data_IF_900127592172
#
_entry.id   IF_900127592172
#
_cell.length_a   1.000
_cell.length_b   1.000
_cell.length_c   1.000
_cell.angle_alpha   90.00
_cell.angle_beta   90.00
_cell.angle_gamma   90.00
#
_symmetry.space_group_name_H-M   'P 1'
#
loop_
_entity.id
_entity.type
_entity.pdbx_description
1 polymer ?
#
# COMPACT_ATOMS: atom_id res chain seq x y z
N UNK A 1 14.47 -57.34 63.01
CA UNK A 1 14.34 -55.66 63.12
C UNK A 1 13.93 -54.64 61.78
N UNK A 2 13.19 -54.94 61.25
CA UNK A 2 12.28 -53.47 61.08
C UNK A 2 12.82 -51.98 60.40
N UNK A 3 12.32 -52.34 58.66
CA UNK A 3 12.34 -50.61 58.73
C UNK A 3 13.41 -49.81 58.30
N UNK A 4 13.55 -48.97 57.21
CA UNK A 4 12.31 -48.55 56.14
C UNK A 4 13.20 -47.52 54.83
N UNK A 5 12.71 -47.46 53.54
CA UNK A 5 12.38 -46.32 52.79
C UNK A 5 13.27 -45.62 51.82
N UNK A 6 13.78 -46.24 50.81
CA UNK A 6 13.71 -45.50 49.38
C UNK A 6 14.18 -43.70 49.59
N UNK A 7 14.85 -43.89 48.12
CA UNK A 7 14.68 -43.22 46.74
C UNK A 7 15.85 -42.91 46.07
N UNK A 8 15.47 -44.37 44.93
CA UNK A 8 15.53 -43.72 43.27
C UNK A 8 17.25 -43.47 43.07
N UNK A 9 17.88 -43.69 42.16
CA UNK A 9 17.88 -44.45 40.90
C UNK A 9 18.12 -43.68 40.01
N UNK A 10 18.38 -43.18 39.22
CA UNK A 10 19.37 -44.27 38.19
C UNK A 10 20.44 -43.64 37.42
N UNK A 11 21.39 -44.47 37.13
CA UNK A 11 22.49 -44.68 36.12
C UNK A 11 21.59 -45.43 34.71
N UNK A 12 22.00 -45.01 33.48
CA UNK A 12 22.92 -45.47 32.97
C UNK A 12 23.35 -45.64 31.10
N UNK A 13 24.00 -45.19 31.20
CA UNK A 13 24.39 -45.79 29.35
C UNK A 13 24.31 -44.65 28.46
N UNK A 14 24.85 -43.69 27.49
CA UNK A 14 24.73 -43.81 26.27
C UNK A 14 25.85 -44.06 24.89
N UNK A 15 25.19 -44.86 24.11
CA UNK A 15 26.37 -45.75 23.07
C UNK A 15 25.64 -45.48 21.52
N UNK A 16 26.34 -45.31 20.88
CA UNK A 16 26.38 -45.32 19.62
C UNK A 16 25.32 -44.91 18.71
N UNK A 17 25.53 -42.71 18.53
CA UNK A 17 24.74 -42.09 17.34
C UNK A 17 25.25 -41.30 17.31
N UNK A 18 26.82 -41.33 16.97
CA UNK A 18 27.59 -39.87 16.78
C UNK A 18 27.86 -39.81 14.82
N UNK A 19 27.18 -40.56 14.35
CA UNK A 19 27.63 -40.88 12.93
C UNK A 19 26.39 -40.14 12.33
N UNK A 20 25.00 -40.03 12.82
CA UNK A 20 23.64 -39.52 12.29
C UNK A 20 23.77 -38.30 12.56
N UNK A 21 24.53 -37.50 13.33
CA UNK A 21 24.07 -35.90 13.67
C UNK A 21 24.76 -34.83 12.56
N UNK A 22 25.97 -35.80 11.50
CA UNK A 22 26.85 -35.17 10.08
C UNK A 22 26.13 -34.73 9.28
N UNK A 23 24.93 -36.11 8.53
CA UNK A 23 24.14 -35.72 7.84
C UNK A 23 23.20 -34.85 7.38
N UNK A 24 22.65 -34.08 8.89
CA UNK A 24 21.39 -33.04 9.16
C UNK A 24 21.11 -32.67 7.77
N UNK A 25 22.38 -31.44 7.51
CA UNK A 25 22.46 -30.83 6.30
C UNK A 25 22.73 -31.32 4.77
N UNK A 26 22.52 -32.58 4.45
CA UNK A 26 22.18 -32.69 3.41
C UNK A 26 20.85 -32.68 2.81
N UNK A 27 20.66 -31.65 2.01
CA UNK A 27 19.93 -31.28 1.21
C UNK A 27 19.24 -32.76 0.66
N UNK A 28 18.06 -32.84 0.69
CA UNK A 28 17.54 -33.99 -0.07
C UNK A 28 17.61 -33.75 -2.02
N UNK A 29 17.52 -34.81 -2.48
CA UNK A 29 17.60 -34.86 -4.11
C UNK A 29 16.63 -33.92 -4.38
N UNK A 30 16.92 -32.84 -5.03
CA UNK A 30 16.22 -31.32 -5.83
C UNK A 30 14.92 -32.09 -6.83
N UNK A 31 13.82 -32.52 -5.82
CA UNK A 31 12.71 -33.22 -6.86
C UNK A 31 12.19 -31.44 -7.74
N UNK A 32 12.69 -32.06 -8.93
CA UNK A 32 12.32 -30.90 -9.89
C UNK A 32 10.55 -30.62 -9.80
N UNK A 33 10.77 -29.70 -9.05
CA UNK A 33 8.80 -29.02 -9.07
C UNK A 33 8.50 -28.75 -10.20
N UNK A 34 7.20 -29.60 -10.44
CA UNK A 34 6.70 -29.59 -11.79
C UNK A 34 5.66 -28.26 -11.50
N UNK A 35 6.13 -26.64 -12.31
CA UNK A 35 5.37 -25.93 -12.51
C UNK A 35 4.22 -25.98 -13.32
N UNK A 36 3.23 -26.67 -12.28
CA UNK A 36 1.95 -26.27 -12.78
C UNK A 36 0.37 -25.81 -12.24
N UNK A 37 0.07 -24.54 -13.04
CA UNK A 37 -1.26 -23.87 -12.54
C UNK A 37 -0.73 -22.77 -11.67
N UNK A 38 0.17 -21.74 -12.01
CA UNK A 38 -0.58 -20.04 -11.88
C UNK A 38 -1.26 -19.98 -13.19
N UNK A 39 -2.34 -19.75 -12.58
CA UNK A 39 -3.50 -18.78 -13.20
C UNK A 39 -3.13 -17.68 -14.18
N UNK A 40 -3.59 -17.31 -15.31
CA UNK A 40 -3.28 -16.18 -16.18
C UNK A 40 -3.53 -15.26 -15.52
N UNK A 41 -2.72 -14.58 -14.87
CA UNK A 41 -2.83 -12.92 -14.69
C UNK A 41 -3.13 -12.17 -15.85
N UNK A 42 -3.88 -11.21 -15.97
CA UNK A 42 -3.99 -9.96 -16.74
C UNK A 42 -2.34 -9.57 -17.34
N UNK A 43 -2.03 -9.43 -18.57
CA UNK A 43 -0.78 -8.64 -18.64
C UNK A 43 -0.04 -7.68 -18.14
N UNK A 44 1.54 -7.38 -17.92
CA UNK A 44 1.91 -6.85 -17.13
C UNK A 44 1.46 -4.73 -17.83
N UNK A 45 0.72 -4.41 -17.40
CA UNK A 45 -0.03 -3.08 -17.57
C UNK A 45 1.85 -2.38 -18.05
N UNK A 46 1.41 -1.30 -18.57
CA UNK A 46 3.08 -0.51 -18.83
C UNK A 46 2.82 0.38 -17.54
N UNK A 47 4.04 0.22 -16.56
CA UNK A 47 4.15 1.27 -15.26
C UNK A 47 3.77 3.07 -15.69
N UNK A 48 3.97 3.45 -17.36
CA UNK A 48 3.33 4.64 -17.21
C UNK A 48 1.81 4.80 -17.26
N UNK A 49 1.07 3.58 -17.28
CA UNK A 49 -0.50 3.60 -17.49
C UNK A 49 -0.86 3.54 -15.99
N UNK A 50 -0.16 3.14 -14.79
CA UNK A 50 -0.74 2.96 -13.70
C UNK A 50 -0.29 4.45 -13.08
N UNK A 51 0.77 4.60 -12.95
CA UNK A 51 0.90 6.12 -12.87
C UNK A 51 0.21 7.13 -13.15
N UNK A 52 -0.36 6.97 -14.55
CA UNK A 52 -1.36 8.39 -15.01
C UNK A 52 -2.63 7.91 -14.51
N UNK A 53 -3.08 6.51 -14.26
CA UNK A 53 -4.12 6.10 -13.11
C UNK A 53 -4.41 6.32 -12.13
N UNK A 54 -3.38 5.86 -11.19
CA UNK A 54 -3.21 7.45 -9.83
C UNK A 54 -3.16 8.18 -10.27
N UNK A 55 -2.21 9.11 -10.24
CA UNK A 55 -2.82 10.47 -10.62
C UNK A 55 -3.92 10.89 -11.09
N UNK A 56 -4.82 10.95 -11.99
CA UNK A 56 -5.94 11.01 -12.10
C UNK A 56 -7.14 10.39 -11.23
N UNK A 57 -6.38 9.38 -10.27
CA UNK A 57 -7.37 8.84 -8.86
C UNK A 57 -7.35 9.90 -8.02
N UNK A 58 -6.56 10.20 -7.38
CA UNK A 58 -5.74 11.52 -6.57
C UNK A 58 -6.36 12.58 -6.70
N UNK A 59 -5.98 13.35 -8.26
CA UNK A 59 -6.59 14.11 -8.84
C UNK A 59 -8.55 14.95 -8.48
N UNK A 60 -9.14 13.35 -8.55
CA UNK A 60 -10.52 13.09 -8.39
C UNK A 60 -11.07 13.42 -7.19
N UNK A 61 -10.33 12.52 -5.88
CA UNK A 61 -10.54 12.65 -4.64
C UNK A 61 -10.23 13.22 -3.77
N UNK A 62 -9.32 14.09 -4.43
CA UNK A 62 -8.67 15.59 -3.63
C UNK A 62 -8.99 16.86 -4.15
N UNK A 63 -9.95 16.61 -5.59
CA UNK A 63 -10.96 17.77 -6.10
C UNK A 63 -11.68 18.79 -4.88
N UNK A 64 -12.22 18.08 -4.03
CA UNK A 64 -13.00 18.79 -3.15
C UNK A 64 -12.45 19.58 -2.18
N UNK A 65 -11.20 19.20 -1.46
CA UNK A 65 -10.31 19.76 -0.70
C UNK A 65 -9.09 20.72 -1.28
N UNK A 66 -8.41 20.93 -2.20
CA UNK A 66 -8.01 21.19 -3.06
C UNK A 66 -8.37 23.00 -2.80
N UNK A 67 -7.38 23.91 -3.05
CA UNK A 67 -7.82 25.22 -2.45
C UNK A 67 -6.40 25.86 -2.98
N UNK A 68 -6.76 27.74 -3.47
CA UNK A 68 -6.16 28.11 -4.62
C UNK A 68 -4.05 28.09 -4.08
N UNK A 69 -3.98 27.76 -3.13
CA UNK A 69 -2.46 27.72 -3.26
C UNK A 69 -2.32 26.69 -2.86
N UNK A 70 -3.02 25.08 -3.08
CA UNK A 70 -2.61 23.79 -3.36
C UNK A 70 -3.68 23.04 -4.52
N UNK A 71 -2.84 23.66 -5.68
CA UNK A 71 -3.95 22.87 -7.00
C UNK A 71 -3.19 21.43 -7.21
N UNK A 72 -4.17 20.68 -6.68
CA UNK A 72 -3.84 19.01 -7.04
C UNK A 72 -4.11 18.50 -8.59
N UNK A 73 -3.54 19.79 -9.55
CA UNK A 73 -3.53 19.14 -11.16
C UNK A 73 -2.96 17.83 -11.03
N UNK A 74 -3.87 16.92 -12.16
CA UNK A 74 -3.55 15.34 -12.60
C UNK A 74 -1.94 14.99 -13.16
N UNK A 75 -1.83 16.53 -13.66
CA UNK A 75 -0.35 15.97 -14.65
C UNK A 75 0.70 16.08 -13.44
N UNK A 76 0.82 16.96 -12.71
CA UNK A 76 1.61 17.24 -11.46
C UNK A 76 1.48 16.38 -10.70
N UNK A 77 0.77 15.88 -10.32
CA UNK A 77 0.41 14.97 -9.15
C UNK A 77 0.91 13.36 -10.29
N UNK A 78 0.75 13.07 -11.89
CA UNK A 78 1.36 11.71 -11.94
C UNK A 78 2.49 12.36 -12.10
N UNK A 79 3.54 13.16 -12.72
CA UNK A 79 4.57 13.37 -12.67
C UNK A 79 5.71 13.31 -11.58
N UNK A 80 4.72 13.65 -10.21
CA UNK A 80 5.44 13.33 -8.73
C UNK A 80 5.45 12.05 -8.93
N UNK A 81 4.14 11.09 -9.04
CA UNK A 81 4.12 9.67 -8.44
C UNK A 81 5.02 9.44 -9.78
N UNK A 82 5.02 9.30 -10.67
CA UNK A 82 6.62 8.78 -11.58
C UNK A 82 7.71 8.55 -10.83
N UNK A 83 8.31 9.83 -10.45
CA UNK A 83 9.45 10.35 -10.00
C UNK A 83 9.59 9.87 -8.62
N UNK A 84 8.50 9.77 -7.64
CA UNK A 84 8.56 8.87 -6.59
C UNK A 84 8.68 8.09 -6.11
N UNK A 85 8.24 6.76 -6.94
CA UNK A 85 8.49 5.63 -7.22
C UNK A 85 9.42 4.85 -7.91
N UNK A 86 9.75 5.74 -8.79
CA UNK A 86 10.90 5.77 -9.57
C UNK A 86 12.28 6.13 -8.38
N UNK A 87 12.11 6.97 -7.66
CA UNK A 87 13.60 7.14 -6.77
C UNK A 87 13.12 6.63 -5.70
N UNK A 88 12.29 5.51 -5.38
CA UNK A 88 12.35 5.07 -4.09
C UNK A 88 12.14 3.29 -4.32
N UNK A 89 12.50 3.09 -5.75
CA UNK A 89 12.20 1.22 -6.65
C UNK A 89 10.96 0.81 -5.98
N UNK A 90 9.97 1.34 -5.65
CA UNK A 90 8.42 1.27 -5.33
C UNK A 90 7.76 0.03 -6.48
N UNK A 91 7.18 -1.36 -6.18
CA UNK A 91 7.12 -2.56 -6.35
C UNK A 91 5.66 -1.73 -7.05
N UNK A 92 4.95 -2.62 -7.61
CA UNK A 92 3.70 -2.82 -7.84
C UNK A 92 2.60 -2.69 -6.68
N UNK A 93 3.26 -3.62 -5.93
CA UNK A 93 2.22 -4.57 -4.42
C UNK A 93 2.30 -3.10 -3.59
N UNK A 94 3.56 -2.77 -3.31
CA UNK A 94 3.60 -1.17 -2.41
C UNK A 94 2.80 -0.45 -2.66
N UNK A 95 2.74 -0.10 -4.14
CA UNK A 95 2.08 0.94 -5.10
C UNK A 95 0.29 1.10 -4.91
N UNK A 96 -0.38 0.13 -5.21
CA UNK A 96 -1.39 -0.70 -4.89
C UNK A 96 -2.17 -0.45 -3.45
N UNK A 97 -0.86 -0.86 -2.51
CA UNK A 97 -1.00 -0.71 -1.12
C UNK A 97 -0.98 0.66 -1.15
N UNK A 98 -0.01 1.95 -1.13
CA UNK A 98 -0.09 3.32 -0.75
C UNK A 98 -1.18 4.16 -1.63
N UNK A 99 -1.74 3.23 -2.62
CA UNK A 99 -3.00 4.17 -2.99
C UNK A 99 -4.21 3.25 -2.57
N UNK A 100 -4.39 2.33 -1.81
CA UNK A 100 -4.92 1.29 -0.99
C UNK A 100 -5.25 2.89 0.30
N UNK A 101 -4.37 2.56 1.02
CA UNK A 101 -4.38 3.15 2.15
C UNK A 101 -4.51 5.16 1.95
N UNK A 102 -4.39 5.56 0.85
CA UNK A 102 -4.54 7.02 0.49
C UNK A 102 -6.11 7.14 0.53
N UNK A 103 -7.08 6.14 -0.50
CA UNK A 103 -8.11 6.23 -0.54
C UNK A 103 -8.79 5.96 1.34
N UNK A 104 -8.43 5.40 2.48
CA UNK A 104 -9.00 4.89 3.64
C UNK A 104 -8.68 5.94 4.38
N UNK A 105 -7.55 6.84 4.03
CA UNK A 105 -7.46 8.45 4.71
C UNK A 105 -8.50 8.90 4.22
N UNK A 106 -9.23 9.36 3.31
CA UNK A 106 -10.11 9.85 2.80
C UNK A 106 -11.27 9.56 2.89
N UNK A 107 -11.79 8.13 3.05
CA UNK A 107 -12.95 7.72 3.38
C UNK A 107 -14.16 8.00 4.31
N UNK A 108 -13.30 8.46 5.64
CA UNK A 108 -13.84 8.88 6.74
C UNK A 108 -13.82 10.47 6.99
N UNK A 109 -13.68 11.14 5.85
CA UNK A 109 -13.87 12.76 6.16
C UNK A 109 -15.22 13.43 5.42
N UNK A 110 -15.41 13.84 6.05
CA UNK A 110 -16.38 14.84 6.15
C UNK A 110 -15.66 16.05 5.68
N UNK A 111 -16.23 17.03 4.52
CA UNK A 111 -16.12 18.22 4.09
C UNK A 111 -15.03 19.20 5.52
N UNK A 112 -16.56 19.19 6.65
CA UNK A 112 -16.24 19.46 7.88
C UNK A 112 -15.27 19.83 8.71
N UNK A 113 -14.56 18.40 8.52
CA UNK A 113 -13.07 18.18 9.31
C UNK A 113 -12.14 19.27 9.27
N UNK A 114 -11.38 19.96 10.13
CA UNK A 114 -10.49 20.94 10.07
C UNK A 114 -9.09 20.14 9.76
N UNK A 115 -8.80 19.78 8.28
CA UNK A 115 -7.77 19.03 8.27
C UNK A 115 -6.39 19.88 7.91
N UNK A 116 -5.29 19.47 8.19
CA UNK A 116 -4.03 20.05 8.18
C UNK A 116 -3.96 20.69 6.98
N UNK A 117 -3.40 21.87 6.58
CA UNK A 117 -2.72 22.56 5.71
C UNK A 117 -2.17 21.57 4.31
N UNK A 118 -1.02 20.43 4.96
CA UNK A 118 -0.40 19.27 4.12
C UNK A 118 -1.16 18.52 3.88
N UNK A 119 -2.20 18.13 4.52
CA UNK A 119 -3.01 16.83 3.93
C UNK A 119 -4.03 17.78 2.92
N UNK A 120 -4.24 18.60 2.36
CA UNK A 120 -5.10 19.30 0.92
C UNK A 120 -3.81 18.92 -0.32
N UNK A 121 -2.70 18.90 0.20
CA UNK A 121 -1.93 18.27 -1.47
C UNK A 121 -1.95 16.68 -0.84
N UNK A 122 -2.44 16.21 -2.28
CA UNK A 122 -2.45 14.75 -2.62
C UNK A 122 -1.26 14.27 -3.02
N UNK A 123 0.28 14.83 -3.40
CA UNK A 123 1.39 14.02 -3.42
C UNK A 123 1.93 14.08 -1.75
N UNK A 124 1.80 14.97 -1.31
CA UNK A 124 2.21 14.95 0.67
C UNK A 124 1.57 13.55 1.49
N UNK A 125 0.08 13.47 0.95
CA UNK A 125 -0.84 12.23 1.96
C UNK A 125 -0.12 11.11 0.77
N UNK A 126 -0.04 10.94 -0.38
CA UNK A 126 0.34 9.82 -1.04
C UNK A 126 1.65 9.67 -0.96
N UNK A 127 2.44 10.67 -0.50
CA UNK A 127 4.30 10.15 0.10
C UNK A 127 4.13 9.26 1.17
N UNK A 128 3.18 10.26 2.28
CA UNK A 128 3.07 9.53 3.64
C UNK A 128 2.70 7.74 3.97
N UNK A 129 1.67 7.74 2.41
CA UNK A 129 1.12 6.62 2.62
C UNK A 129 1.83 5.23 1.85
N UNK A 130 2.87 5.93 0.48
CA UNK A 130 3.59 5.41 0.23
C UNK A 130 5.33 4.74 1.33
N UNK A 131 5.63 5.50 1.95
CA UNK A 131 6.18 5.55 3.10
C UNK A 131 5.79 4.41 4.26
N UNK A 132 4.96 4.18 4.29
CA UNK A 132 4.06 3.57 5.14
C UNK A 132 3.55 2.18 4.41
N UNK A 133 3.13 2.11 3.36
CA UNK A 133 3.61 0.82 2.49
C UNK A 133 4.67 -0.06 2.36
N UNK A 134 5.82 0.99 2.45
CA UNK A 134 6.73 0.43 1.85
C UNK A 134 7.67 0.20 3.06
N UNK A 135 7.30 0.62 4.38
CA UNK A 135 7.38 0.08 5.79
C UNK A 135 6.90 -1.23 6.04
N UNK A 136 5.64 -1.58 5.89
CA UNK A 136 4.82 -2.89 6.12
C UNK A 136 5.23 -4.18 5.57
N UNK A 137 5.45 -3.52 4.37
CA UNK A 137 5.98 -4.56 3.22
C UNK A 137 6.89 -5.43 3.14
N UNK A 138 8.11 -4.79 3.56
CA UNK A 138 9.70 -4.58 3.33
C UNK A 138 10.26 -4.56 4.94
N UNK A 139 11.18 -6.37 5.10
CA UNK A 139 11.67 -6.36 6.49
C UNK A 139 12.92 -5.35 6.65
N UNK A 140 13.68 -4.61 5.60
CA UNK A 140 14.45 -3.44 5.30
C UNK A 140 13.83 -2.61 4.80
N UNK A 141 13.35 -1.63 5.41
CA UNK A 141 12.92 -0.19 4.95
C UNK A 141 13.63 1.21 5.28
N UNK A 142 13.21 1.85 4.28
CA UNK A 142 14.29 3.30 3.87
C UNK A 142 13.62 3.75 5.25
N UNK A 143 15.14 4.60 5.94
CA UNK A 143 14.96 5.33 7.18
C UNK A 143 14.73 6.89 6.57
N UNK A 144 13.55 7.69 7.42
CA UNK A 144 12.96 8.77 7.62
C UNK A 144 14.12 10.10 6.76
N UNK A 145 15.91 9.77 6.93
CA UNK A 145 16.71 10.40 6.05
C UNK A 145 16.72 9.85 4.80
N UNK A 146 16.50 8.80 4.14
CA UNK A 146 16.59 8.50 2.60
C UNK A 146 14.81 9.63 2.25
N UNK A 147 13.82 8.70 2.95
CA UNK A 147 13.17 9.52 2.20
C UNK A 147 13.24 11.21 2.33
N UNK A 148 14.04 11.81 3.03
CA UNK A 148 14.18 13.13 2.46
C UNK A 148 15.20 13.58 1.84
N UNK A 149 15.71 12.81 1.02
CA UNK A 149 16.88 12.64 0.08
C UNK A 149 15.90 12.14 -0.84
N UNK A 150 14.73 11.74 -1.50
CA UNK A 150 13.73 11.74 -2.04
C UNK A 150 13.24 12.40 -2.49
N UNK A 151 12.59 13.20 -1.43
CA UNK A 151 11.20 14.15 -1.71
C UNK A 151 11.95 15.44 -1.43
N UNK A 152 12.95 15.56 -1.01
CA UNK A 152 12.92 17.29 -0.18
C UNK A 152 12.67 17.67 0.74
N UNK A 153 11.87 17.37 1.40
CA UNK A 153 10.55 17.57 1.96
C UNK A 153 11.52 17.31 3.81
N UNK A 154 11.62 18.28 5.13
CA UNK A 154 12.05 17.92 5.90
C UNK A 154 11.72 16.55 6.54
N UNK A 155 12.57 16.27 7.31
CA UNK A 155 12.59 14.76 7.97
C UNK A 155 11.46 14.87 9.23
N UNK A 156 11.79 15.87 9.77
CA UNK A 156 10.50 16.12 11.11
C UNK A 156 8.73 16.60 10.86
N UNK A 157 9.16 16.83 9.23
CA UNK A 157 7.88 17.65 8.11
C UNK A 157 7.20 15.63 8.13
N UNK A 158 7.86 14.67 7.55
CA UNK A 158 7.72 13.56 6.86
C UNK A 158 6.84 12.82 8.00
N UNK A 159 7.99 12.37 9.23
CA UNK A 159 7.16 11.74 10.73
C UNK A 159 6.39 12.31 11.20
N UNK A 160 6.05 13.70 10.79
CA UNK A 160 4.58 14.17 11.26
C UNK A 160 3.42 13.96 10.29
N UNK A 161 3.83 14.06 8.76
CA UNK A 161 2.68 13.45 8.10
C UNK A 161 2.44 12.01 8.20
N UNK A 162 3.75 11.16 8.53
CA UNK A 162 3.62 9.56 8.45
C UNK A 162 2.49 8.98 10.02
N UNK A 163 2.87 10.04 10.85
CA UNK A 163 2.15 10.14 12.38
C UNK A 163 0.86 10.23 11.60
N UNK A 164 0.77 11.46 11.29
CA UNK A 164 -1.07 11.99 10.99
C UNK A 164 -1.81 10.40 9.75
N UNK A 165 -1.27 10.04 8.87
CA UNK A 165 -1.84 8.96 8.15
C UNK A 165 -1.81 8.03 9.48
N UNK A 166 -1.30 7.42 9.82
CA UNK A 166 -0.90 6.13 10.88
C UNK A 166 -2.14 6.45 11.71
N UNK A 167 -2.43 7.79 12.52
CA UNK A 167 -3.50 8.04 12.82
C UNK A 167 -5.09 7.97 12.71
N UNK A 168 -5.37 8.41 11.35
CA UNK A 168 -6.18 8.53 10.41
C UNK A 168 -6.13 6.96 9.83
N UNK A 169 -5.36 6.05 9.76
CA UNK A 169 -5.70 4.77 9.48
C UNK A 169 -6.36 3.80 10.88
N UNK A 170 -6.39 4.15 11.82
CA UNK A 170 -6.29 3.71 13.36
C UNK A 170 -5.25 2.30 13.59
N UNK A 171 -4.06 2.64 13.06
CA UNK A 171 -3.02 2.11 12.80
C UNK A 171 -3.49 0.48 11.84
N UNK A 172 -4.21 0.41 11.76
CA UNK A 172 -5.03 -0.64 10.86
C UNK A 172 -4.20 -0.75 9.12
N UNK A 173 -3.24 -1.38 9.63
CA UNK A 173 -2.47 -1.30 7.98
C UNK A 173 -2.70 -3.00 7.03
N UNK A 174 -3.10 -3.57 7.61
CA UNK A 174 -3.43 -4.65 7.32
C UNK A 174 -4.46 -4.86 6.25
N UNK A 175 -4.08 -4.87 5.13
CA UNK A 175 -5.16 -5.01 3.91
C UNK A 175 -5.06 -6.49 2.90
N UNK A 176 -6.47 -7.13 3.44
CA UNK A 176 -6.57 -8.55 2.71
C UNK A 176 -6.23 -8.39 1.56
N UNK A 177 -5.85 -9.93 1.15
CA UNK A 177 -5.75 -10.64 -0.33
C UNK A 177 -6.79 -9.81 -1.53
N UNK A 178 -8.12 -9.83 -0.18
CA UNK A 178 -9.16 -9.42 -0.98
C UNK A 178 -9.88 -8.15 -1.13
N UNK A 179 -8.96 -7.22 -0.11
CA UNK A 179 -9.30 -5.48 -0.27
C UNK A 179 -8.16 -5.05 -1.14
N UNK A 180 -7.27 -5.96 -1.41
CA UNK A 180 -5.73 -5.25 -2.42
C UNK A 180 -6.30 -5.83 -3.94
N UNK A 181 -6.73 -7.09 -3.92
CA UNK A 181 -7.43 -7.21 -5.51
C UNK A 181 -8.36 -6.31 -5.96
N UNK A 182 -9.49 -5.62 -4.86
CA UNK A 182 -10.09 -4.77 -5.38
C UNK A 182 -9.61 -3.19 -5.85
N UNK A 183 -8.47 -2.92 -5.14
CA UNK A 183 -8.04 -1.88 -5.35
C UNK A 183 -6.41 -2.03 -6.44
N UNK A 184 -6.11 -3.28 -6.60
CA UNK A 184 -5.66 -3.27 -7.79
C UNK A 184 -6.19 -3.49 -9.06
N UNK A 185 -7.82 -3.86 -8.82
CA UNK A 185 -8.64 -3.97 -10.00
C UNK A 185 -9.21 -2.59 -10.30
N UNK A 186 -9.31 -1.94 -9.50
CA UNK A 186 -9.63 0.08 -9.84
C UNK A 186 -8.61 0.39 -10.44
N UNK A 187 -6.87 -0.08 -9.85
CA UNK A 187 -6.30 0.83 -11.33
C UNK A 187 -5.81 -0.17 -12.01
N UNK A 188 -6.16 -1.05 -12.39
CA UNK A 188 -5.60 -2.07 -13.64
C UNK A 188 -7.14 -2.18 -14.73
N UNK A 189 -8.07 -2.12 -14.24
CA UNK A 189 -9.27 -2.63 -14.88
C UNK A 189 -10.14 -1.39 -15.53
N UNK A 190 -10.42 -0.34 -14.72
CA UNK A 190 -10.73 1.07 -14.94
C UNK A 190 -10.47 1.72 -16.18
N UNK A 191 -10.53 0.68 -17.30
CA UNK A 191 -10.41 1.66 -18.18
C UNK A 191 -11.53 2.75 -19.23
N UNK A 192 -12.82 2.59 -18.18
CA UNK A 192 -13.95 3.04 -18.72
C UNK A 192 -15.19 3.76 -17.50
N UNK A 193 -14.72 4.75 -17.02
CA UNK A 193 -15.67 5.66 -16.16
C UNK A 193 -15.43 6.76 -16.39
N UNK A 194 -14.44 7.41 -17.35
CA UNK A 194 -15.14 8.80 -17.71
C UNK A 194 -15.97 9.63 -18.72
N UNK A 195 -16.95 8.67 -19.09
CA UNK A 195 -17.94 9.45 -19.92
C UNK A 195 -19.35 9.51 -18.75
N UNK A 196 -19.55 9.26 -17.91
CA UNK A 196 -20.99 8.96 -17.20
C UNK A 196 -21.34 10.25 -16.43
N UNK A 197 -20.24 10.96 -15.97
CA UNK A 197 -20.13 12.04 -14.85
C UNK A 197 -20.65 13.24 -15.53
N UNK A 198 -19.80 13.63 -17.05
CA UNK A 198 -20.92 14.79 -17.62
C UNK A 198 -21.55 14.82 -18.24
N UNK A 199 -21.87 13.46 -18.57
CA UNK A 199 -23.80 13.02 -19.39
C UNK A 199 -24.66 13.35 -18.56
N UNK A 200 -24.66 12.91 -17.19
CA UNK A 200 -25.64 13.37 -16.09
C UNK A 200 -25.70 14.25 -16.22
N UNK A 201 -25.00 15.59 -15.75
CA UNK A 201 -25.21 17.09 -15.80
C UNK A 201 -25.93 17.80 -17.29
N UNK A 202 -25.38 17.08 -18.15
CA UNK A 202 -26.16 17.40 -19.60
C UNK A 202 -27.61 17.24 -19.95
N UNK A 203 -27.49 15.68 -19.27
CA UNK A 203 -29.07 15.31 -18.84
C UNK A 203 -29.90 16.25 -18.44
N UNK A 204 -29.20 16.65 -16.79
CA UNK A 204 -30.06 17.66 -16.35
C UNK A 204 -30.56 18.98 -16.46
N UNK A 205 -29.51 19.48 -17.28
CA UNK A 205 -30.07 20.43 -17.55
C UNK A 205 -31.03 21.09 -18.75
N UNK A 206 -31.04 19.73 -19.75
CA UNK A 206 -32.09 19.77 -20.61
C UNK A 206 -33.12 19.66 -20.33
N UNK A 207 -33.54 18.28 -19.27
CA UNK A 207 -34.77 18.28 -18.38
C UNK A 207 -34.99 19.51 -17.97
N UNK A 208 -34.00 21.14 -17.13
CA UNK A 208 -35.26 22.11 -16.78
C UNK A 208 -35.24 22.90 -17.66
N UNK A 209 -34.43 23.08 -18.79
CA UNK A 209 -34.75 23.72 -19.56
C UNK A 209 -36.35 23.71 -20.61
N UNK A 210 -36.91 22.03 -20.31
CA UNK A 210 -38.18 21.64 -21.50
C UNK A 210 -39.23 21.86 -20.09
N UNK A 211 -38.88 22.54 -18.81
CA UNK A 211 -39.88 23.04 -17.87
C UNK A 211 -40.13 24.34 -17.41
N UNK A 212 -39.59 25.55 -18.25
CA UNK A 212 -40.44 26.96 -18.61
C UNK A 212 -40.44 27.49 -19.10
N UNK A 213 -41.41 26.33 -20.15
CA UNK A 213 -42.05 27.34 -21.28
C UNK A 213 -43.51 26.72 -20.88
#
# INVERSE_FOLDING_TARGET
MVSRVLKEANLVMVDTNDLDRRLAYQTPPYEQWKSTLCSASPGPLSSDTLVSRIGMALCERTSKISTDKIRNEAGSVSSFVREVLRRSKSNTRSTVLAFAYFNKVYDGQSVKDKLPEFARCSKRVFLSCLILANKFLNDNSFAMKTWHMISGLRQKDLCLMERWCLDRLDYKLLVTETEYAVFENRLFVASNKRMRCENESVRDLSYKKLRTI
#
